data_IF_876721988226
#
_entry.id   IF_876721988226
#
_cell.length_a   1.000
_cell.length_b   1.000
_cell.length_c   1.000
_cell.angle_alpha   90.00
_cell.angle_beta   90.00
_cell.angle_gamma   90.00
#
_symmetry.space_group_name_H-M   'P 1'
#
loop_
_entity.id
_entity.type
_entity.pdbx_description
1 polymer ?
#
# COMPACT_ATOMS: atom_id res chain seq x y z
N UNK A 1 10.48 -34.26 7.73
CA UNK A 1 8.87 -34.19 6.86
C UNK A 1 8.20 -33.37 7.60
N UNK A 2 8.39 -32.14 7.46
CA UNK A 2 7.36 -31.00 8.22
C UNK A 2 6.58 -30.14 7.26
N UNK A 3 5.19 -30.71 7.38
CA UNK A 3 3.70 -29.71 6.94
C UNK A 3 3.61 -28.29 7.82
N UNK A 4 4.27 -27.16 6.99
CA UNK A 4 3.84 -26.10 7.36
C UNK A 4 2.59 -25.59 6.70
N UNK A 5 1.45 -25.81 7.65
CA UNK A 5 -0.13 -25.64 7.33
C UNK A 5 0.04 -23.77 7.11
N UNK A 6 0.00 -22.87 6.81
CA UNK A 6 -0.83 -21.80 6.94
C UNK A 6 -0.15 -20.88 5.66
N UNK A 7 0.43 -20.87 4.02
CA UNK A 7 0.73 -20.63 2.96
C UNK A 7 -0.25 -20.34 1.98
N UNK A 8 -1.25 -19.68 1.95
CA UNK A 8 -2.15 -19.58 0.46
C UNK A 8 -1.33 -18.50 -0.14
N UNK A 9 -1.71 -19.30 -1.17
CA UNK A 9 -1.28 -18.88 -2.65
C UNK A 9 -1.83 -17.56 -3.01
N UNK A 10 -1.20 -16.60 -3.16
CA UNK A 10 -1.90 -15.01 -4.05
C UNK A 10 -1.54 -15.74 -5.63
N UNK A 11 -2.62 -16.34 -5.98
CA UNK A 11 -2.84 -16.01 -7.55
C UNK A 11 -3.97 -15.22 -8.35
N UNK A 12 -3.93 -13.68 -8.09
CA UNK A 12 -4.39 -12.91 -8.42
C UNK A 12 -3.54 -12.41 -9.94
N UNK A 13 -3.34 -13.31 -10.76
CA UNK A 13 -3.49 -12.96 -12.34
C UNK A 13 -4.80 -12.07 -12.61
N UNK A 14 -4.53 -10.62 -12.70
CA UNK A 14 -5.48 -10.21 -13.25
C UNK A 14 -5.53 -10.12 -14.87
N UNK A 15 -5.83 -11.35 -15.76
CA UNK A 15 -5.93 -11.73 -16.74
C UNK A 15 -7.33 -10.79 -17.06
N UNK A 16 -7.41 -9.54 -17.30
CA UNK A 16 -8.37 -8.93 -18.20
C UNK A 16 -9.25 -9.91 -18.89
N UNK A 17 -10.53 -9.99 -18.38
CA UNK A 17 -11.79 -10.31 -19.87
C UNK A 17 -12.13 -9.30 -20.66
N UNK A 18 -11.17 -9.80 -21.73
CA UNK A 18 -11.29 -9.07 -22.86
C UNK A 18 -11.92 -10.74 -23.75
N UNK A 19 -13.28 -10.59 -24.17
CA UNK A 19 -13.81 -11.55 -25.01
C UNK A 19 -13.74 -11.27 -26.51
N UNK A 20 -12.65 -12.36 -26.83
CA UNK A 20 -13.38 -12.88 -28.19
C UNK A 20 -12.24 -14.14 -28.37
N UNK A 21 -12.81 -15.19 -29.36
CA UNK A 21 -12.97 -16.94 -29.11
C UNK A 21 -11.58 -16.78 -30.46
N UNK A 22 -11.28 -18.39 -30.43
CA UNK A 22 -9.62 -18.18 -30.87
C UNK A 22 -9.72 -18.95 -32.59
N UNK A 23 -8.78 -18.53 -33.02
CA UNK A 23 -8.20 -19.07 -34.10
C UNK A 23 -6.55 -19.37 -34.11
N UNK A 24 -6.58 -20.59 -34.63
CA UNK A 24 -4.85 -21.29 -34.44
C UNK A 24 -4.04 -21.09 -34.81
N UNK A 25 -2.89 -21.69 -34.61
CA UNK A 25 -1.75 -22.19 -36.14
C UNK A 25 -0.77 -20.81 -36.61
N UNK A 26 0.41 -20.47 -36.85
CA UNK A 26 1.71 -21.28 -36.29
C UNK A 26 2.76 -20.84 -36.78
N UNK A 27 3.92 -21.06 -35.75
CA UNK A 27 5.67 -21.08 -36.31
C UNK A 27 5.82 -19.44 -37.28
N UNK A 28 7.02 -18.91 -37.17
CA UNK A 28 8.21 -19.70 -36.75
C UNK A 28 9.61 -18.57 -36.70
N UNK A 29 10.61 -18.85 -36.66
CA UNK A 29 11.68 -18.13 -35.98
C UNK A 29 12.50 -17.00 -37.07
N UNK A 30 13.21 -15.91 -36.77
CA UNK A 30 14.14 -15.44 -37.35
C UNK A 30 14.66 -13.74 -37.48
N UNK A 31 15.64 -14.00 -36.51
CA UNK A 31 16.65 -12.79 -37.14
C UNK A 31 16.52 -11.37 -36.79
N UNK A 32 17.09 -10.59 -35.70
CA UNK A 32 18.52 -9.79 -35.93
C UNK A 32 18.34 -8.01 -36.52
N UNK A 33 19.21 -7.27 -35.51
CA UNK A 33 20.20 -5.78 -35.86
C UNK A 33 18.82 -5.03 -36.29
N UNK A 34 19.07 -3.43 -36.38
CA UNK A 34 19.93 -2.94 -35.68
C UNK A 34 19.37 -1.23 -35.76
N UNK A 35 19.62 -0.17 -35.05
CA UNK A 35 19.83 1.06 -34.85
C UNK A 35 19.34 1.91 -33.89
N UNK A 36 20.13 2.79 -33.04
CA UNK A 36 20.22 4.00 -32.14
C UNK A 36 19.30 4.80 -32.52
N UNK A 37 19.34 5.69 -31.65
CA UNK A 37 18.55 6.59 -31.92
C UNK A 37 18.86 8.11 -31.72
N UNK A 38 18.07 9.50 -32.24
CA UNK A 38 18.22 10.55 -32.61
C UNK A 38 17.37 11.34 -31.67
N UNK A 39 18.20 12.55 -31.12
CA UNK A 39 18.10 13.52 -29.70
C UNK A 39 18.03 14.45 -30.28
N UNK A 40 17.43 15.73 -29.84
CA UNK A 40 17.29 16.90 -29.74
C UNK A 40 16.30 17.70 -30.53
N UNK A 41 15.46 18.67 -29.94
CA UNK A 41 15.01 19.71 -29.54
C UNK A 41 15.78 20.85 -30.25
N UNK A 42 14.37 21.57 -30.68
CA UNK A 42 14.38 23.00 -30.57
C UNK A 42 13.21 23.87 -30.77
N UNK A 43 13.47 24.71 -29.73
CA UNK A 43 11.87 25.88 -29.49
C UNK A 43 12.11 27.01 -30.82
N UNK A 44 10.80 27.32 -31.08
CA UNK A 44 11.09 28.32 -31.11
C UNK A 44 9.42 29.19 -30.98
N UNK A 45 9.61 29.96 -30.21
CA UNK A 45 8.28 31.23 -30.00
C UNK A 45 7.88 32.05 -31.03
N UNK A 46 6.84 32.68 -30.77
CA UNK A 46 6.57 33.75 -31.57
C UNK A 46 5.35 34.24 -31.10
N UNK A 47 5.49 35.60 -30.37
CA UNK A 47 4.67 36.57 -29.44
C UNK A 47 3.87 37.84 -30.32
N UNK A 48 2.51 37.53 -30.32
CA UNK A 48 1.93 39.05 -30.43
C UNK A 48 1.15 38.77 -29.87
N UNK A 49 0.73 40.32 -28.94
CA UNK A 49 -0.25 41.11 -27.80
C UNK A 49 -0.97 41.15 -29.65
N UNK A 50 -2.33 42.15 -29.12
CA UNK A 50 -3.03 43.34 -28.08
C UNK A 50 -4.30 43.67 -28.19
N UNK A 51 -5.25 43.82 -27.27
CA UNK A 51 -6.11 44.65 -27.31
C UNK A 51 -7.76 44.42 -27.28
N UNK A 52 -8.52 44.04 -26.11
CA UNK A 52 -9.22 44.63 -25.61
C UNK A 52 -10.67 44.57 -24.93
N UNK A 53 -10.95 45.17 -23.54
CA UNK A 53 -12.41 44.58 -23.41
C UNK A 53 -13.85 45.28 -23.47
N UNK A 54 -14.68 43.88 -23.37
CA UNK A 54 -16.15 44.10 -23.22
C UNK A 54 -16.83 43.80 -22.53
N UNK A 55 -17.48 44.94 -21.65
CA UNK A 55 -18.70 43.94 -20.48
C UNK A 55 -19.63 43.82 -21.59
N UNK A 56 -20.53 42.68 -21.33
CA UNK A 56 -22.10 42.25 -21.09
C UNK A 56 -22.32 41.87 -19.71
N UNK A 57 -23.78 41.79 -19.46
CA UNK A 57 -24.02 41.73 -18.18
C UNK A 57 -25.02 40.32 -18.64
N UNK A 58 -25.59 40.20 -17.09
CA UNK A 58 -25.79 38.55 -17.16
C UNK A 58 -27.30 38.46 -17.69
N UNK A 59 -27.46 37.23 -18.25
CA UNK A 59 -29.19 36.69 -19.12
C UNK A 59 -29.33 35.72 -18.07
N UNK A 60 -30.34 36.79 -17.40
CA UNK A 60 -31.49 35.18 -16.86
C UNK A 60 -32.00 34.11 -17.69
N UNK A 61 -31.11 33.50 -16.69
CA UNK A 61 -31.70 31.24 -16.78
C UNK A 61 -33.18 31.08 -15.93
N UNK A 62 -34.26 31.15 -17.27
CA UNK A 62 -35.70 30.63 -16.75
C UNK A 62 -35.42 29.19 -15.64
N UNK A 63 -36.17 29.20 -14.93
CA UNK A 63 -36.70 27.79 -13.97
C UNK A 63 -36.98 27.05 -14.74
N UNK A 64 -36.85 25.71 -15.30
CA UNK A 64 -37.54 24.47 -15.97
C UNK A 64 -38.38 23.83 -14.68
N UNK A 65 -39.20 24.07 -14.22
CA UNK A 65 -40.09 22.89 -13.07
C UNK A 65 -39.49 21.16 -14.36
N UNK A 66 -38.93 21.12 -13.91
CA UNK A 66 -38.81 19.22 -14.43
C UNK A 66 -39.88 18.83 -13.75
N UNK A 67 -41.12 18.30 -14.19
CA UNK A 67 -42.20 17.27 -13.18
C UNK A 67 -41.81 15.93 -13.33
N UNK A 68 -41.38 15.15 -12.16
CA UNK A 68 -40.85 13.76 -12.23
C UNK A 68 -42.14 13.28 -12.64
N UNK A 69 -42.10 12.48 -13.43
CA UNK A 69 -43.25 11.39 -14.05
C UNK A 69 -42.75 10.02 -13.07
N UNK A 70 -43.34 10.04 -11.99
CA UNK A 70 -43.17 9.13 -11.21
C UNK A 70 -43.44 7.68 -11.76
N UNK A 71 -42.63 6.98 -12.47
CA UNK A 71 -43.12 5.81 -13.80
C UNK A 71 -42.75 4.34 -12.52
N UNK A 72 -43.63 4.03 -11.80
CA UNK A 72 -43.56 2.72 -11.03
C UNK A 72 -43.24 1.70 -12.60
N UNK A 73 -41.93 1.23 -12.56
CA UNK A 73 -41.46 0.55 -13.03
C UNK A 73 -41.61 -0.43 -12.20
N UNK A 74 -42.72 -1.37 -12.83
CA UNK A 74 -43.25 -2.81 -12.16
C UNK A 74 -41.86 -3.41 -12.40
N UNK A 75 -40.88 -3.52 -12.33
CA UNK A 75 -39.79 -4.68 -13.03
C UNK A 75 -39.91 -5.85 -12.66
N UNK A 76 -40.47 -7.14 -13.82
CA UNK A 76 -40.42 -8.45 -13.63
C UNK A 76 -39.23 -8.90 -13.33
N UNK A 77 -38.78 -9.77 -12.08
CA UNK A 77 -38.22 -10.43 -11.22
C UNK A 77 -36.75 -11.12 -12.78
N UNK A 78 -35.86 -10.15 -12.68
CA UNK A 78 -34.59 -11.00 -13.68
C UNK A 78 -34.18 -12.07 -13.19
N UNK A 79 -34.81 -13.38 -13.87
CA UNK A 79 -34.84 -14.66 -13.14
C UNK A 79 -32.77 -14.82 -13.54
N UNK A 80 -32.64 -14.84 -12.60
CA UNK A 80 -31.04 -15.26 -12.93
C UNK A 80 -30.14 -14.13 -11.64
N UNK A 81 -30.58 -13.49 -10.88
CA UNK A 81 -29.62 -12.77 -9.59
C UNK A 81 -30.09 -13.63 -8.76
N UNK A 82 -29.21 -13.50 -7.82
CA UNK A 82 -29.63 -14.05 -6.07
C UNK A 82 -29.66 -13.04 -5.36
N UNK A 83 -30.55 -13.41 -4.55
CA UNK A 83 -31.50 -12.38 -3.47
C UNK A 83 -30.21 -11.30 -3.02
N UNK A 84 -28.97 -11.86 -2.93
CA UNK A 84 -27.75 -10.62 -2.60
C UNK A 84 -27.62 -9.81 -3.28
N UNK A 85 -27.20 -9.93 -4.81
CA UNK A 85 -27.55 -9.30 -6.52
C UNK A 85 -28.47 -8.56 -6.19
N UNK A 86 -29.77 -8.81 -5.71
CA UNK A 86 -30.85 -7.49 -5.79
C UNK A 86 -31.27 -6.35 -4.75
N UNK A 87 -30.18 -6.47 -3.92
CA UNK A 87 -30.10 -5.32 -3.39
C UNK A 87 -29.72 -4.11 -3.80
N UNK A 88 -30.05 -3.23 -3.64
CA UNK A 88 -29.54 -1.94 -3.93
C UNK A 88 -28.39 -2.06 -3.29
N UNK A 89 -27.36 -1.07 -4.24
CA UNK A 89 -25.57 -0.78 -4.62
C UNK A 89 -25.40 -0.60 -2.55
N UNK A 90 -26.29 0.54 -2.40
CA UNK A 90 -25.59 0.89 -1.31
C UNK A 90 -26.12 -0.03 0.26
N UNK A 91 -27.03 -1.01 0.31
CA UNK A 91 -26.93 -1.99 0.69
C UNK A 91 -25.83 -2.79 0.97
N UNK A 92 -25.43 -2.94 -0.47
CA UNK A 92 -24.46 -3.99 -0.57
C UNK A 92 -23.33 -3.53 0.05
N UNK A 93 -23.20 -1.95 -0.30
CA UNK A 93 -21.91 -1.65 0.19
C UNK A 93 -22.03 -1.50 1.80
N UNK A 94 -22.65 -1.04 2.72
CA UNK A 94 -22.59 -1.46 3.60
C UNK A 94 -22.55 -2.90 4.23
N UNK A 95 -22.84 -3.58 3.88
CA UNK A 95 -22.71 -5.06 3.91
C UNK A 95 -21.28 -5.14 3.83
N UNK A 96 -21.07 -5.25 2.70
CA UNK A 96 -19.20 -5.19 2.61
C UNK A 96 -18.57 -4.72 3.55
N UNK A 97 -19.10 -3.17 3.81
CA UNK A 97 -17.83 -2.39 4.96
C UNK A 97 -17.81 -3.10 6.17
N UNK A 98 -19.02 -4.01 6.88
CA UNK A 98 -19.12 -4.38 7.97
C UNK A 98 -17.96 -6.09 7.92
N UNK A 99 -18.25 -6.15 6.54
CA UNK A 99 -17.75 -7.91 6.35
C UNK A 99 -15.91 -7.58 6.11
N UNK A 100 -15.72 -6.21 6.33
CA UNK A 100 -14.08 -6.38 5.33
C UNK A 100 -13.57 -5.54 6.47
N UNK A 101 -12.98 -6.35 7.16
CA UNK A 101 -12.10 -5.94 9.02
C UNK A 101 -11.09 -5.47 8.08
N UNK A 102 -10.21 -5.05 9.25
CA UNK A 102 -8.63 -4.26 8.97
C UNK A 102 -8.10 -6.17 9.07
N UNK A 103 -7.42 -6.25 8.26
CA UNK A 103 -6.36 -7.09 8.78
C UNK A 103 -4.85 -7.30 8.28
N UNK A 104 -3.81 -7.56 9.01
CA UNK A 104 -2.37 -7.60 8.52
C UNK A 104 -2.35 -8.47 7.78
N UNK A 105 -1.73 -8.74 6.76
CA UNK A 105 -0.96 -9.59 5.79
C UNK A 105 0.43 -8.99 5.71
N UNK A 106 1.22 -10.56 5.95
CA UNK A 106 2.61 -10.06 5.36
C UNK A 106 2.95 -11.21 4.01
N UNK A 107 3.34 -10.41 3.33
CA UNK A 107 3.91 -10.58 1.75
C UNK A 107 5.23 -11.32 1.35
N UNK A 108 5.01 -12.37 1.41
CA UNK A 108 6.39 -13.41 1.29
C UNK A 108 6.76 -13.67 -0.26
N UNK A 109 7.77 -13.69 -0.88
CA UNK A 109 8.52 -13.98 -2.26
C UNK A 109 9.30 -15.45 -1.38
N UNK A 110 8.56 -16.36 -2.02
CA UNK A 110 8.75 -18.06 -2.13
C UNK A 110 9.11 -18.36 -3.23
N UNK A 111 10.11 -19.21 -3.66
CA UNK A 111 10.64 -20.07 -4.68
C UNK A 111 9.77 -21.38 -4.47
N UNK A 112 9.10 -21.20 -6.06
CA UNK A 112 8.44 -22.76 -6.13
C UNK A 112 9.24 -23.45 -6.29
N UNK A 113 9.35 -24.63 -5.66
CA UNK A 113 10.24 -25.81 -5.63
C UNK A 113 9.57 -27.38 -6.31
N UNK A 114 9.57 -26.77 -8.08
CA UNK A 114 9.22 -27.64 -8.98
C UNK A 114 10.00 -29.07 -8.69
N UNK A 115 8.74 -30.06 -8.68
CA UNK A 115 9.48 -31.30 -8.49
C UNK A 115 10.13 -31.98 -9.78
N UNK A 116 9.85 -31.83 -10.73
CA UNK A 116 11.01 -31.11 -12.51
C UNK A 116 12.09 -30.42 -12.05
N UNK A 117 13.31 -30.80 -12.37
CA UNK A 117 14.49 -30.09 -12.56
C UNK A 117 14.77 -29.38 -13.55
N UNK A 118 14.01 -30.10 -14.74
CA UNK A 118 14.26 -28.77 -16.10
C UNK A 118 13.40 -28.08 -16.29
N UNK A 119 12.51 -27.69 -15.49
CA UNK A 119 12.01 -26.23 -15.49
C UNK A 119 12.88 -24.84 -14.22
N UNK A 120 13.30 -24.15 -14.72
CA UNK A 120 13.47 -23.04 -13.87
C UNK A 120 12.61 -22.81 -12.43
N UNK A 121 13.04 -22.52 -11.67
CA UNK A 121 12.21 -22.38 -10.36
C UNK A 121 11.69 -21.25 -10.28
N UNK A 122 10.03 -20.93 -10.18
CA UNK A 122 9.71 -19.46 -10.32
C UNK A 122 9.25 -19.19 -8.93
N UNK A 123 9.65 -17.93 -8.83
CA UNK A 123 9.34 -17.04 -7.61
C UNK A 123 7.97 -16.74 -7.68
N UNK A 124 7.34 -16.62 -6.73
CA UNK A 124 5.64 -16.74 -6.43
C UNK A 124 5.43 -15.37 -5.10
N UNK A 125 4.41 -14.78 -5.10
CA UNK A 125 4.06 -13.86 -3.76
C UNK A 125 3.15 -15.12 -3.24
N UNK A 126 3.54 -15.25 -1.59
CA UNK A 126 2.12 -15.70 -0.83
C UNK A 126 2.10 -14.40 0.45
N UNK A 127 0.97 -14.54 0.76
CA UNK A 127 0.94 -13.88 2.28
C UNK A 127 0.64 -15.26 3.59
N UNK A 128 0.84 -14.59 4.56
CA UNK A 128 0.80 -15.16 6.18
C UNK A 128 0.55 -13.92 6.98
N UNK A 129 -1.04 -14.12 7.37
CA UNK A 129 -1.92 -13.16 8.23
C UNK A 129 -1.03 -13.17 9.43
N UNK A 130 -1.07 -11.90 9.96
CA UNK A 130 -0.45 -11.67 10.95
C UNK A 130 -1.65 -11.05 11.92
N UNK A 131 -1.05 -10.77 13.51
CA UNK A 131 -1.98 -9.31 14.16
C UNK A 131 -2.80 -8.27 13.66
N UNK A 132 -3.22 -7.93 13.16
CA UNK A 132 -4.26 -6.96 12.84
C UNK A 132 -3.66 -5.78 13.95
N UNK A 133 -3.36 -4.15 13.56
CA UNK A 133 -3.39 -3.20 14.66
C UNK A 133 -4.47 -2.67 14.38
N UNK A 134 -4.58 -2.11 15.55
CA UNK A 134 -6.01 -1.26 15.69
C UNK A 134 -6.02 -0.12 14.81
N UNK A 135 -6.85 0.22 14.33
CA UNK A 135 -6.88 1.21 13.06
C UNK A 135 -6.68 2.88 13.97
N UNK A 136 -7.05 2.86 15.15
CA UNK A 136 -7.18 4.25 16.26
C UNK A 136 -5.59 4.53 16.73
N UNK A 137 -5.04 3.31 17.69
CA UNK A 137 -3.92 3.69 17.93
C UNK A 137 -2.67 3.17 17.82
N UNK A 138 -3.16 2.29 16.31
CA UNK A 138 -1.67 1.57 15.58
C UNK A 138 -0.95 0.78 15.80
N UNK A 139 -1.03 0.39 17.49
CA UNK A 139 -0.54 -0.42 18.44
C UNK A 139 -1.25 -1.97 17.84
N UNK A 140 -0.43 -2.88 18.62
CA UNK A 140 -0.39 -4.23 18.45
C UNK A 140 -1.04 -4.63 19.32
N UNK A 141 -2.03 -5.40 19.47
CA UNK A 141 -2.62 -5.53 21.16
C UNK A 141 -2.21 -6.84 21.57
N UNK A 142 -1.69 -7.37 22.58
CA UNK A 142 -1.34 -8.03 23.05
C UNK A 142 -2.58 -9.07 23.25
N UNK A 143 -1.79 -10.47 21.97
CA UNK A 143 -2.48 -11.16 22.23
C UNK A 143 -3.16 -12.14 23.16
N UNK A 144 -4.05 -12.67 23.76
CA UNK A 144 -5.00 -13.59 24.93
C UNK A 144 -5.20 -14.37 24.75
N UNK A 145 -4.55 -15.67 23.76
CA UNK A 145 -4.40 -16.84 23.24
C UNK A 145 -4.56 -17.02 21.97
N UNK A 146 -4.89 -18.24 21.58
CA UNK A 146 -4.79 -19.03 20.36
C UNK A 146 -5.08 -18.21 19.19
N UNK A 147 -4.46 -17.96 17.92
CA UNK A 147 -4.52 -16.63 17.28
C UNK A 147 -5.65 -17.58 16.02
N UNK A 148 -7.02 -17.10 16.14
CA UNK A 148 -7.96 -17.41 15.36
C UNK A 148 -8.52 -16.25 15.07
N UNK A 149 -7.56 -15.35 13.89
CA UNK A 149 -8.27 -14.25 12.73
C UNK A 149 -9.57 -15.25 12.34
N UNK A 150 -10.36 -14.18 12.11
CA UNK A 150 -11.22 -14.71 11.07
C UNK A 150 -10.37 -15.19 9.40
N UNK A 151 -10.69 -15.52 8.48
CA UNK A 151 -10.04 -15.95 7.46
C UNK A 151 -9.94 -14.55 6.37
N UNK A 152 -8.95 -14.43 5.20
CA UNK A 152 -9.42 -13.45 4.40
C UNK A 152 -10.50 -13.11 3.69
N UNK A 153 -11.07 -12.18 3.71
CA UNK A 153 -12.53 -12.73 2.87
C UNK A 153 -12.94 -12.54 1.09
N UNK A 154 -11.29 -13.42 1.11
CA UNK A 154 -10.94 -13.82 -0.85
C UNK A 154 -12.17 -14.25 -1.21
N UNK A 155 -12.96 -15.43 -0.72
CA UNK A 155 -14.58 -16.16 -1.03
C UNK A 155 -14.62 -15.29 -1.97
N UNK A 156 -15.34 -14.09 -0.84
CA UNK A 156 -15.83 -13.25 -1.22
C UNK A 156 -15.95 -12.77 -2.36
N UNK A 157 -14.73 -12.13 -2.97
CA UNK A 157 -13.88 -11.62 -4.02
C UNK A 157 -14.10 -11.91 -5.04
N UNK A 158 -13.93 -13.74 -4.79
CA UNK A 158 -14.06 -14.68 -6.17
C UNK A 158 -15.18 -15.08 -6.25
N UNK A 159 -16.25 -14.56 -5.89
CA UNK A 159 -17.51 -15.44 -6.15
C UNK A 159 -18.21 -15.47 -7.11
N UNK A 160 -18.34 -13.86 -8.29
CA UNK A 160 -18.57 -13.42 -9.12
C UNK A 160 -18.22 -11.97 -9.67
N UNK A 161 -17.92 -11.61 -11.00
CA UNK A 161 -17.86 -10.44 -11.71
C UNK A 161 -18.61 -9.09 -11.06
N UNK A 162 -19.48 -8.86 -10.60
CA UNK A 162 -20.07 -7.72 -9.87
C UNK A 162 -19.18 -7.85 -8.27
N UNK A 163 -19.72 -8.99 -7.48
CA UNK A 163 -18.98 -8.67 -6.05
C UNK A 163 -17.23 -8.45 -6.42
N UNK A 164 -16.66 -8.98 -7.26
CA UNK A 164 -15.40 -8.24 -7.64
C UNK A 164 -14.93 -7.24 -8.01
N UNK A 165 -15.49 -6.43 -8.80
CA UNK A 165 -15.30 -4.63 -9.28
C UNK A 165 -16.06 -4.17 -8.32
N UNK A 166 -17.22 -4.44 -6.81
CA UNK A 166 -17.17 -3.38 -6.11
C UNK A 166 -16.44 -3.56 -4.35
N UNK A 167 -15.87 -4.89 -4.57
CA UNK A 167 -14.94 -5.67 -3.07
C UNK A 167 -13.54 -5.24 -3.37
N UNK A 168 -12.98 -5.40 -4.32
CA UNK A 168 -11.70 -5.11 -5.13
C UNK A 168 -10.80 -4.14 -4.21
N UNK A 169 -11.35 -2.82 -4.17
CA UNK A 169 -10.65 -1.50 -3.88
C UNK A 169 -11.13 -1.32 -2.37
N UNK A 170 -12.12 -1.57 -1.98
CA UNK A 170 -12.22 -2.21 -0.66
C UNK A 170 -10.99 -3.37 0.60
N UNK A 171 -11.05 -4.15 -0.48
CA UNK A 171 -10.25 -5.33 0.06
C UNK A 171 -8.69 -4.76 0.25
N UNK A 172 -8.10 -4.03 -0.62
CA UNK A 172 -7.45 -3.33 -0.65
C UNK A 172 -7.06 -1.94 0.22
N UNK A 173 -8.13 -1.50 0.33
CA UNK A 173 -7.69 -0.26 1.67
C UNK A 173 -7.70 -0.48 2.83
N UNK A 174 -8.24 -1.85 2.88
CA UNK A 174 -8.56 -2.72 4.80
C UNK A 174 -7.52 -3.26 5.13
N UNK A 175 -6.56 -3.51 3.93
CA UNK A 175 -5.34 -4.63 4.14
C UNK A 175 -4.28 -3.60 4.73
N UNK A 176 -3.82 -4.46 5.41
CA UNK A 176 -2.30 -3.38 6.28
C UNK A 176 -0.95 -4.45 5.53
N UNK A 177 -0.44 -3.71 4.56
CA UNK A 177 0.63 -4.69 4.17
C UNK A 177 1.54 -4.95 4.60
N UNK A 178 2.54 -5.47 5.10
CA UNK A 178 3.66 -5.96 5.27
C UNK A 178 4.55 -6.40 4.68
N UNK A 179 5.94 -5.89 4.12
CA UNK A 179 7.36 -6.08 3.70
C UNK A 179 8.25 -6.20 4.32
N UNK A 180 9.22 -7.07 4.02
CA UNK A 180 10.39 -7.61 4.88
C UNK A 180 11.66 -7.39 3.53
N UNK A 181 11.17 -7.64 2.49
CA UNK A 181 11.74 -7.96 1.31
C UNK A 181 11.60 -6.76 0.52
N UNK A 182 12.78 -6.44 -0.10
CA UNK A 182 12.63 -5.33 -1.41
C UNK A 182 12.25 -5.97 -2.39
N UNK A 183 12.52 -7.32 -2.41
CA UNK A 183 11.93 -8.13 -3.84
C UNK A 183 10.49 -8.28 -3.69
N UNK A 184 9.91 -8.33 -2.60
CA UNK A 184 8.35 -8.51 -2.43
C UNK A 184 7.74 -7.80 -2.43
N UNK A 185 8.45 -6.61 -2.22
CA UNK A 185 7.61 -5.25 -2.48
C UNK A 185 7.54 -4.83 -3.75
N UNK A 186 8.73 -5.10 -4.64
CA UNK A 186 8.90 -4.77 -6.14
C UNK A 186 8.28 -5.44 -6.83
N UNK A 187 8.32 -6.79 -6.65
CA UNK A 187 6.89 -8.01 -7.17
C UNK A 187 5.44 -7.40 -7.18
N UNK A 188 5.26 -7.17 -5.48
CA UNK A 188 3.65 -6.87 -5.12
C UNK A 188 3.59 -5.96 -6.15
N UNK A 189 4.19 -4.54 -5.98
CA UNK A 189 3.53 -3.30 -7.44
C UNK A 189 3.73 -3.89 -8.26
N UNK A 190 4.78 -4.66 -9.23
CA UNK A 190 4.60 -5.14 -10.67
C UNK A 190 3.08 -6.01 -10.71
N UNK A 191 3.13 -6.64 -9.79
CA UNK A 191 1.72 -7.54 -10.24
C UNK A 191 0.02 -6.96 -9.70
N UNK A 192 0.20 -6.29 -8.91
CA UNK A 192 -1.02 -5.44 -8.23
C UNK A 192 -1.41 -4.28 -9.34
N UNK A 193 -3.02 -4.41 -9.84
CA UNK A 193 -3.29 -3.08 -10.14
C UNK A 193 -3.17 -2.19 -9.65
N UNK A 194 -3.08 -1.10 -10.77
CA UNK A 194 -2.92 0.00 -10.08
C UNK A 194 -3.69 1.21 -9.75
N UNK A 195 -5.35 1.03 -9.76
CA UNK A 195 -6.52 0.89 -8.84
C UNK A 195 -6.34 0.62 -7.25
N UNK A 196 -5.94 -0.65 -8.26
CA UNK A 196 -5.99 -1.40 -6.36
C UNK A 196 -4.64 -1.18 -5.23
N UNK A 197 -3.61 -0.65 -6.29
CA UNK A 197 -2.28 -0.23 -5.64
C UNK A 197 -2.70 1.22 -5.26
N UNK A 198 -3.46 2.07 -5.39
CA UNK A 198 -3.35 3.84 -5.48
C UNK A 198 -4.89 3.71 -4.07
N UNK A 199 -5.98 2.50 -4.04
CA UNK A 199 -6.19 2.16 -2.82
C UNK A 199 -5.77 1.79 -1.49
N UNK A 200 -4.36 1.28 -1.45
CA UNK A 200 -3.81 0.92 -0.11
C UNK A 200 -3.74 2.08 0.80
N UNK A 201 -3.86 1.90 2.14
CA UNK A 201 -3.74 2.79 2.67
C UNK A 201 -3.11 2.61 4.45
N UNK A 202 -2.34 1.65 4.03
CA UNK A 202 -1.28 0.95 5.42
C UNK A 202 -0.64 0.36 4.72
N UNK A 203 1.38 0.72 5.17
CA UNK A 203 2.08 -0.31 4.83
C UNK A 203 2.82 -0.31 5.73
N UNK A 204 3.66 -1.59 6.30
CA UNK A 204 4.82 -1.71 6.75
C UNK A 204 6.12 -2.40 6.23
N UNK A 205 7.03 -1.57 6.29
CA UNK A 205 8.74 -1.75 6.10
C UNK A 205 9.26 -2.42 6.88
N UNK A 206 9.95 -3.75 7.08
CA UNK A 206 10.93 -4.23 7.88
C UNK A 206 11.76 -4.76 6.93
N UNK A 207 13.04 -3.46 6.87
CA UNK A 207 13.81 -3.57 6.07
C UNK A 207 15.61 -3.81 7.27
N UNK A 208 16.49 -4.57 6.48
CA UNK A 208 17.64 -4.84 6.79
C UNK A 208 18.37 -4.49 5.66
N UNK A 209 19.72 -3.36 6.17
CA UNK A 209 20.60 -3.16 5.64
C UNK A 209 21.38 -3.97 5.20
N UNK A 210 22.26 -4.03 4.19
CA UNK A 210 23.49 -4.72 4.25
C UNK A 210 24.52 -3.65 4.69
N UNK A 211 25.68 -4.98 5.42
CA UNK A 211 26.61 -4.55 6.34
C UNK A 211 27.80 -3.79 5.53
N UNK A 212 28.61 -3.02 5.80
CA UNK A 212 29.57 -2.63 5.14
C UNK A 212 30.45 -3.39 4.86
N UNK A 213 31.23 -3.86 3.63
CA UNK A 213 32.41 -4.97 3.18
C UNK A 213 33.42 -4.59 3.44
N UNK A 214 33.74 -5.47 3.88
CA UNK A 214 35.60 -5.42 4.21
C UNK A 214 36.27 -5.11 3.30
N UNK A 215 36.10 -5.78 1.51
CA UNK A 215 36.93 -5.33 0.52
C UNK A 215 36.00 -4.75 0.08
N UNK A 216 36.53 -3.73 -0.80
CA UNK A 216 36.28 -2.64 -1.26
C UNK A 216 35.32 -3.12 -2.75
N UNK A 217 35.88 -4.32 -3.61
CA UNK A 217 35.06 -5.04 -4.31
C UNK A 217 33.87 -5.49 -4.30
N UNK A 218 33.55 -5.51 -2.95
CA UNK A 218 32.46 -5.91 -2.50
C UNK A 218 31.44 -4.40 -2.23
N UNK A 219 31.71 -3.62 -2.48
CA UNK A 219 31.12 -2.53 -2.59
C UNK A 219 29.49 -2.39 -3.35
N UNK A 220 29.79 -2.74 -4.68
CA UNK A 220 28.71 -3.11 -5.44
C UNK A 220 27.89 -3.51 -5.22
N UNK A 221 27.68 -4.74 -4.31
CA UNK A 221 26.43 -5.91 -3.88
C UNK A 221 25.98 -4.44 -3.00
N UNK A 222 26.27 -4.03 -2.03
CA UNK A 222 25.65 -2.78 -0.96
C UNK A 222 25.36 -1.63 -1.75
N UNK A 223 25.59 -1.15 -2.75
CA UNK A 223 25.16 0.11 -3.13
C UNK A 223 24.20 -0.58 -4.53
N UNK A 224 23.95 -1.37 -4.75
CA UNK A 224 22.67 -2.24 -5.85
C UNK A 224 21.65 -2.47 -4.76
N UNK A 225 21.66 -2.80 -3.53
CA UNK A 225 21.01 -3.20 -2.69
C UNK A 225 20.21 -1.66 -1.69
N UNK A 226 21.12 -1.18 -1.51
CA UNK A 226 20.38 0.41 -1.33
C UNK A 226 19.74 1.29 -2.12
N UNK A 227 20.15 0.78 -3.62
CA UNK A 227 19.59 1.74 -4.62
C UNK A 227 18.35 0.70 -4.76
N UNK A 228 18.74 -0.45 -4.79
CA UNK A 228 16.73 -1.23 -5.02
C UNK A 228 15.87 -1.26 -3.89
N UNK A 229 16.77 -0.69 -2.61
CA UNK A 229 15.98 0.13 -1.40
C UNK A 229 15.36 1.25 -1.99
N UNK A 230 15.93 2.15 -2.04
CA UNK A 230 15.37 3.65 -2.67
C UNK A 230 14.40 3.49 -3.68
N UNK A 231 14.66 2.72 -4.96
CA UNK A 231 13.92 2.56 -6.00
C UNK A 231 12.67 2.03 -5.69
N UNK A 232 12.46 0.95 -5.26
CA UNK A 232 11.48 0.32 -4.08
C UNK A 232 10.17 1.38 -3.58
N UNK A 233 10.84 2.17 -2.35
CA UNK A 233 9.97 3.01 -1.68
C UNK A 233 9.67 4.08 -2.71
N UNK A 234 10.55 4.71 -3.77
CA UNK A 234 10.22 5.94 -4.85
C UNK A 234 8.93 5.14 -5.90
N UNK A 235 9.21 3.76 -5.81
CA UNK A 235 7.60 3.07 -6.19
C UNK A 235 6.54 3.03 -5.91
N UNK A 236 6.61 2.94 -4.22
CA UNK A 236 5.52 2.62 -3.55
C UNK A 236 5.20 3.96 -3.20
N UNK A 237 6.19 5.43 -3.14
CA UNK A 237 5.16 6.32 -2.92
C UNK A 237 4.85 7.33 -3.88
N UNK A 238 5.31 6.93 -4.81
CA UNK A 238 4.59 7.24 -6.67
C UNK A 238 3.05 6.34 -6.62
N UNK A 239 3.03 5.06 -6.40
CA UNK A 239 2.18 4.11 -6.88
C UNK A 239 0.83 3.93 -5.50
N UNK A 240 1.24 4.23 -4.03
CA UNK A 240 0.45 3.92 -3.19
C UNK A 240 -0.20 5.32 -2.72
N UNK A 241 -1.08 6.31 -3.70
CA UNK A 241 -1.66 7.96 -3.49
C UNK A 241 -2.22 7.93 -2.26
N UNK A 242 -2.94 6.91 -1.60
CA UNK A 242 -3.71 7.01 -0.47
C UNK A 242 -3.26 6.39 0.91
N UNK A 243 -1.95 6.36 0.47
CA UNK A 243 -1.12 5.93 1.95
C UNK A 243 -1.15 6.84 2.60
N UNK A 244 -2.04 6.48 3.74
CA UNK A 244 -2.00 7.40 5.29
C UNK A 244 -1.67 6.65 6.73
N UNK A 245 -0.61 5.23 6.40
CA UNK A 245 -0.16 5.44 7.86
C UNK A 245 1.02 4.07 7.21
N UNK A 246 1.92 4.80 7.93
CA UNK A 246 3.25 3.62 7.31
C UNK A 246 4.26 3.24 8.84
N UNK A 247 4.50 1.79 8.66
CA UNK A 247 5.09 1.42 9.69
C UNK A 247 6.49 1.28 8.97
N UNK A 248 7.98 1.77 9.68
CA UNK A 248 8.90 1.32 9.16
C UNK A 248 9.61 0.90 10.45
N UNK A 249 10.20 -0.33 10.23
CA UNK A 249 11.46 -0.95 10.80
C UNK A 249 12.45 -1.44 10.16
N UNK A 250 13.65 -0.69 10.26
CA UNK A 250 14.85 -0.40 9.52
C UNK A 250 15.98 -0.66 10.80
N UNK A 251 16.59 -1.69 10.16
CA UNK A 251 18.11 -2.26 11.18
C UNK A 251 19.24 -1.52 10.10
N UNK A 252 20.46 -0.49 10.26
CA UNK A 252 21.12 0.09 9.67
C UNK A 252 22.39 -0.37 9.96
N UNK A 253 23.18 -0.20 8.43
CA UNK A 253 24.39 -1.11 9.09
C UNK A 253 25.55 -0.36 8.44
N UNK A 254 25.17 1.06 8.11
CA UNK A 254 26.37 1.55 6.91
C UNK A 254 27.03 2.37 8.24
N UNK A 255 28.34 2.68 7.56
CA UNK A 255 29.35 2.68 8.16
C UNK A 255 30.44 3.36 7.49
N UNK A 256 31.57 5.07 7.72
CA UNK A 256 30.75 5.79 8.88
C UNK A 256 29.39 6.44 8.41
N UNK A 257 28.86 7.26 9.53
CA UNK A 257 27.64 7.26 9.79
C UNK A 257 27.26 8.44 10.73
N UNK A 258 26.97 9.70 10.89
CA UNK A 258 26.83 10.13 11.83
C UNK A 258 25.05 10.18 12.61
N UNK A 259 24.49 9.48 11.22
CA UNK A 259 22.98 9.06 11.78
C UNK A 259 22.19 10.39 11.84
N UNK A 260 22.08 11.18 10.73
CA UNK A 260 21.42 12.41 10.81
C UNK A 260 20.45 12.09 9.56
N UNK A 261 19.35 12.70 9.69
CA UNK A 261 18.12 12.71 8.57
C UNK A 261 18.88 13.44 7.60
N UNK A 262 18.62 13.13 6.45
CA UNK A 262 19.66 13.82 5.14
C UNK A 262 20.71 13.04 4.50
N UNK A 263 20.95 11.87 5.38
CA UNK A 263 21.75 11.36 5.33
C UNK A 263 21.84 9.44 4.12
N UNK A 264 22.50 9.30 3.38
CA UNK A 264 22.19 8.03 2.82
C UNK A 264 20.58 7.24 2.65
N UNK A 265 20.61 6.30 4.00
CA UNK A 265 20.23 5.42 4.25
C UNK A 265 18.63 6.27 4.78
N UNK A 266 18.78 7.68 4.79
CA UNK A 266 17.46 8.15 5.26
C UNK A 266 16.43 8.43 4.42
N UNK A 267 17.38 8.81 2.83
CA UNK A 267 16.89 9.12 1.84
C UNK A 267 15.39 8.30 1.44
N UNK A 268 15.72 6.98 1.42
CA UNK A 268 14.24 5.96 0.60
C UNK A 268 12.89 6.01 1.52
N UNK A 269 13.48 6.56 3.44
CA UNK A 269 12.17 7.46 3.87
C UNK A 269 11.39 8.35 3.69
N UNK A 270 12.62 9.48 3.56
CA UNK A 270 11.89 10.77 2.86
C UNK A 270 10.87 11.17 1.96
N UNK A 271 11.64 10.13 0.89
CA UNK A 271 10.23 10.12 -0.62
C UNK A 271 8.77 9.86 0.05
N UNK A 272 8.76 8.92 1.11
CA UNK A 272 6.75 9.47 1.30
C UNK A 272 6.66 10.49 2.22
N UNK A 273 7.23 11.73 2.35
CA UNK A 273 6.84 12.63 2.49
C UNK A 273 7.12 14.00 1.57
N UNK A 274 7.16 13.82 0.51
CA UNK A 274 7.66 14.09 -0.83
C UNK A 274 6.52 14.12 -1.48
N UNK A 275 6.08 12.68 -2.23
CA UNK A 275 5.02 12.29 -3.27
C UNK A 275 3.14 12.10 -2.01
N UNK A 276 2.21 13.14 -2.79
CA UNK A 276 1.20 13.31 -2.71
C UNK A 276 0.71 14.18 -1.17
N UNK A 277 -0.12 13.46 -0.42
CA UNK A 277 -0.25 14.06 0.92
C UNK A 277 0.58 13.38 1.60
N UNK A 278 1.05 14.12 2.96
CA UNK A 278 1.87 13.71 4.12
C UNK A 278 1.42 12.89 4.77
N UNK A 279 1.91 11.67 5.20
CA UNK A 279 0.82 10.74 5.84
C UNK A 279 0.31 11.48 7.07
N UNK A 280 -0.78 10.53 7.32
CA UNK A 280 -1.34 10.94 8.73
C UNK A 280 -0.88 10.16 9.54
N UNK A 281 0.06 8.89 9.74
CA UNK A 281 0.11 8.42 10.39
C UNK A 281 1.66 7.80 10.14
N UNK A 282 3.35 8.17 10.45
CA UNK A 282 4.03 7.41 10.27
C UNK A 282 5.53 6.89 11.67
N UNK A 283 5.37 5.42 12.07
CA UNK A 283 6.28 5.20 12.93
C UNK A 283 7.52 4.32 12.52
N UNK A 284 8.96 5.35 12.87
CA UNK A 284 10.12 4.88 12.66
C UNK A 284 10.50 4.20 13.54
N UNK A 285 11.05 2.59 13.18
CA UNK A 285 11.79 2.21 14.87
C UNK A 285 13.33 2.19 14.30
N UNK A 286 14.07 2.33 14.34
CA UNK A 286 15.68 2.36 13.95
C UNK A 286 16.31 1.78 14.30
N UNK A 287 16.67 0.61 14.32
CA UNK A 287 18.27 -0.56 15.12
C UNK A 287 19.60 -0.36 14.35
N UNK A 288 20.42 0.24 15.42
CA UNK A 288 22.19 -0.24 15.03
C UNK A 288 22.66 -0.09 16.04
N UNK A 289 23.41 -0.68 15.99
CA UNK A 289 24.33 -1.82 17.40
C UNK A 289 25.33 -0.38 18.36
N UNK A 290 25.78 0.42 17.34
CA UNK A 290 26.90 1.35 17.37
C UNK A 290 25.83 2.82 18.21
N UNK A 291 25.26 2.65 18.08
CA UNK A 291 23.89 4.12 19.12
C UNK A 291 23.23 3.74 19.71
N UNK A 292 22.92 4.35 21.06
CA UNK A 292 22.32 4.64 22.29
C UNK A 292 20.95 4.63 21.71
N UNK A 293 20.10 3.87 21.88
CA UNK A 293 18.92 3.81 21.92
C UNK A 293 18.01 5.64 21.99
N UNK A 294 18.33 6.27 22.80
CA UNK A 294 17.93 7.33 22.85
C UNK A 294 18.36 8.21 21.30
N UNK A 295 19.52 8.37 21.08
CA UNK A 295 19.62 8.80 19.82
C UNK A 295 18.78 8.22 18.54
N UNK A 296 19.11 7.03 18.11
CA UNK A 296 18.11 6.28 17.32
C UNK A 296 16.04 6.85 17.13
N UNK A 297 16.02 6.87 18.67
CA UNK A 297 14.98 7.30 19.06
C UNK A 297 14.28 8.75 18.74
N UNK A 298 15.68 9.58 18.81
CA UNK A 298 15.72 11.31 18.43
C UNK A 298 15.21 10.90 16.78
N UNK A 299 16.63 10.47 16.24
CA UNK A 299 16.68 10.67 14.91
C UNK A 299 15.47 9.87 14.12
N UNK A 300 14.82 9.11 14.52
CA UNK A 300 13.60 8.51 14.32
C UNK A 300 12.34 9.58 14.35
N UNK A 301 12.27 10.47 15.12
CA UNK A 301 11.39 11.22 15.50
C UNK A 301 11.45 12.49 14.26
N UNK A 302 12.61 12.72 14.50
CA UNK A 302 12.90 13.69 13.41
C UNK A 302 12.68 13.31 11.70
N UNK A 303 12.90 12.14 11.76
CA UNK A 303 11.84 11.60 10.31
C UNK A 303 10.75 11.47 10.47
N UNK A 304 9.78 11.45 11.22
CA UNK A 304 8.57 11.10 11.28
C UNK A 304 7.49 12.40 11.21
N UNK A 305 8.23 13.30 11.79
CA UNK A 305 8.03 15.10 11.77
C UNK A 305 8.09 15.34 9.92
N UNK A 306 9.11 14.80 9.36
CA UNK A 306 9.40 15.03 8.04
C UNK A 306 8.77 14.72 7.67
N UNK A 307 8.09 13.64 7.47
CA UNK A 307 6.60 12.40 6.75
C UNK A 307 5.21 12.81 6.89
N UNK A 308 5.57 13.12 8.41
CA UNK A 308 3.88 13.47 8.37
C UNK A 308 3.14 14.87 8.51
N UNK A 309 1.80 15.07 8.51
CA UNK A 309 1.28 16.36 8.39
C UNK A 309 1.78 17.01 9.92
N UNK A 310 2.14 18.33 9.52
CA UNK A 310 2.49 18.72 10.92
C UNK A 310 1.25 18.59 12.25
N UNK A 311 -0.11 18.71 11.89
CA UNK A 311 -1.09 18.89 12.47
C UNK A 311 -1.26 17.40 13.41
N UNK A 312 -1.51 16.30 12.83
CA UNK A 312 -0.97 15.14 12.92
C UNK A 312 0.18 14.28 13.65
N UNK A 313 1.51 14.99 13.63
CA UNK A 313 2.48 14.98 14.46
C UNK A 313 2.24 15.39 15.65
N UNK A 314 1.75 16.92 16.27
CA UNK A 314 1.17 17.64 17.16
C UNK A 314 0.48 17.18 18.10
N UNK A 315 -0.61 16.47 17.61
CA UNK A 315 -1.80 15.81 18.44
C UNK A 315 -0.98 14.27 18.67
N UNK A 316 -0.34 13.57 18.22
CA UNK A 316 0.57 12.41 18.86
C UNK A 316 1.78 12.75 19.67
N UNK A 317 2.45 13.95 19.61
CA UNK A 317 3.17 14.62 20.36
C UNK A 317 2.50 14.63 21.85
N UNK A 318 1.49 15.34 21.17
CA UNK A 318 0.42 15.85 22.87
C UNK A 318 -0.02 14.66 23.77
N UNK A 319 -0.72 13.62 22.87
CA UNK A 319 -1.17 12.58 23.73
C UNK A 319 0.50 11.87 24.57
N UNK A 320 1.28 11.57 23.48
CA UNK A 320 2.40 11.12 24.28
C UNK A 320 2.71 12.05 25.38
N UNK A 321 3.32 13.24 25.32
CA UNK A 321 3.45 14.32 26.23
C UNK A 321 2.40 13.80 27.75
N UNK A 322 0.59 13.93 27.18
CA UNK A 322 -0.42 13.81 28.16
C UNK A 322 0.05 12.36 29.04
N UNK A 323 0.54 11.25 28.49
CA UNK A 323 0.86 10.07 29.00
C UNK A 323 1.95 9.87 29.26
N UNK A 324 2.84 10.52 29.40
CA UNK A 324 3.90 10.75 29.99
C UNK A 324 4.09 11.59 31.88
N UNK A 325 2.82 12.68 31.66
CA UNK A 325 2.16 13.80 32.57
C UNK A 325 1.57 13.00 33.43
N UNK A 326 0.42 11.93 32.74
CA UNK A 326 -0.62 11.29 33.47
C UNK A 326 0.50 10.14 33.86
N UNK A 327 1.62 10.04 34.25
CA UNK A 327 2.30 8.47 34.37
C UNK A 327 1.56 7.70 34.47
N UNK A 328 2.06 6.56 35.60
CA UNK A 328 1.46 5.25 35.06
C UNK A 328 0.09 5.18 35.91
N UNK A 329 -1.20 5.64 35.27
CA UNK A 329 -2.47 5.53 35.72
C UNK A 329 -2.33 3.99 36.36
N UNK A 330 -1.88 3.86 37.45
CA UNK A 330 -2.53 2.85 38.51
C UNK A 330 -3.99 2.82 38.37
N UNK A 331 -4.36 1.46 37.22
CA UNK A 331 -5.99 1.12 37.60
C UNK A 331 -6.73 1.10 39.04
N UNK A 332 -6.43 1.82 40.15
CA UNK A 332 -6.86 1.27 41.45
C UNK A 332 -8.38 1.80 41.12
N UNK A 333 -8.77 0.28 41.39
CA UNK A 333 -10.69 0.15 41.44
C UNK A 333 -11.10 0.27 39.67
N UNK A 334 -11.32 -0.97 39.46
CA UNK A 334 -12.65 -1.09 38.48
C UNK A 334 -14.31 -0.41 38.97
N UNK A 335 -14.49 0.41 38.32
CA UNK A 335 -15.79 0.77 38.68
C UNK A 335 -16.38 -0.15 38.15
N UNK A 336 -16.84 -1.00 39.46
CA UNK A 336 -18.22 -2.15 38.93
C UNK A 336 -19.59 -1.37 38.58
N UNK A 337 -20.01 -0.59 37.79
CA UNK A 337 -21.18 -0.18 37.15
C UNK A 337 -22.26 -1.31 37.21
N UNK A 338 -22.88 -1.32 38.41
CA UNK A 338 -24.08 -2.32 38.35
C UNK A 338 -25.24 -2.16 38.21
N UNK A 339 -25.99 -2.55 37.09
CA UNK A 339 -27.17 -2.24 36.73
C UNK A 339 -27.92 -2.51 37.78
#
# INVERSE_FOLDING_TARGET
MWFYPGLTTIQVTHKGFSGKPPLMRLTSDAVANSLRPNVDSRRAAKVATTVGPGLEQPKQVTSSIVTYRNHTHTSRPSAGLSPFQRLPPEIRWQIYQDLFYPHRVEILRCKDKSPDPSRPARYRLYHRQLQPRDTQSQDIRPSTGRRSYPPLPLALIFTCRLMYCETILLFYSTMQFVFISTKSAARFLKITDKDAQSAIRHVELNHVMYNEPRLTEFRVYKFRSDMAWYLVCDDMAQALVSLSVLHVHMTVYDWPIHLEVGERWSFPLLVFGQYGDQLDYAKIRLRMPRFSEEKLRFVARDLEQKIMKPQRFQIREDERLARKLMGSVKAKKILKVVF
#
